data_IF_922509123287
#
_entry.id   IF_922509123287
#
_cell.length_a   1.000
_cell.length_b   1.000
_cell.length_c   1.000
_cell.angle_alpha   90.00
_cell.angle_beta   90.00
_cell.angle_gamma   90.00
#
_symmetry.space_group_name_H-M   'P 1'
#
loop_
_entity.id
_entity.type
_entity.pdbx_description
1 polymer ?
#
# COMPACT_ATOMS: atom_id res chain seq x y z
N UNK A 1 -10.44 6.00 -7.21
CA UNK A 1 -10.73 6.20 -5.62
C UNK A 1 -9.20 6.22 -5.52
N UNK A 2 -9.07 6.10 -4.20
CA UNK A 2 -7.52 6.36 -3.59
C UNK A 2 -7.55 6.27 -2.01
N UNK A 3 -6.87 4.90 -1.70
CA UNK A 3 -6.77 4.80 -0.27
C UNK A 3 -5.11 4.69 -0.32
N UNK A 4 -4.61 5.17 1.20
CA UNK A 4 -3.38 4.91 1.71
C UNK A 4 -3.82 3.76 2.85
N UNK A 5 -2.73 2.97 2.10
CA UNK A 5 -2.81 1.51 2.89
C UNK A 5 -1.62 1.51 3.96
N UNK A 6 -0.37 2.35 4.11
CA UNK A 6 0.66 2.33 4.53
C UNK A 6 1.35 3.37 4.75
N UNK A 7 2.34 4.07 6.10
CA UNK A 7 2.96 5.39 5.91
C UNK A 7 4.21 5.06 6.27
N UNK A 8 4.45 3.63 7.20
CA UNK A 8 5.73 2.94 7.73
C UNK A 8 7.00 3.13 6.69
N UNK A 9 8.35 3.50 7.67
CA UNK A 9 9.49 3.22 7.37
C UNK A 9 9.86 4.28 6.32
N UNK A 10 9.35 5.79 6.54
CA UNK A 10 9.60 6.91 5.36
C UNK A 10 8.92 6.78 4.46
N UNK A 11 8.11 5.94 3.62
CA UNK A 11 7.10 5.75 2.43
C UNK A 11 5.67 5.88 2.48
N UNK A 12 4.78 6.15 1.99
CA UNK A 12 3.44 5.91 1.54
C UNK A 12 3.48 4.68 0.86
N UNK A 13 2.46 3.83 0.94
CA UNK A 13 1.99 2.68 0.34
C UNK A 13 0.55 3.17 -0.20
N UNK A 14 0.13 3.59 -1.35
CA UNK A 14 -0.98 4.28 -1.89
C UNK A 14 -1.71 3.11 -3.16
N UNK A 15 -2.95 2.88 -2.80
CA UNK A 15 -3.70 1.64 -3.47
C UNK A 15 -4.61 2.77 -4.72
N UNK A 16 -4.55 2.50 -6.36
CA UNK A 16 -5.55 3.80 -6.55
C UNK A 16 -6.32 2.78 -7.48
N UNK A 17 -7.65 3.40 -7.19
CA UNK A 17 -8.57 1.98 -8.58
C UNK A 17 -8.52 3.29 -9.83
N UNK A 18 -7.78 2.57 -11.02
CA UNK A 18 -7.99 3.44 -12.10
C UNK A 18 -9.26 3.03 -12.89
N UNK A 19 -9.92 4.11 -13.87
CA UNK A 19 -11.04 3.96 -14.21
C UNK A 19 -11.72 3.04 -14.98
N UNK A 20 -10.66 1.89 -15.42
CA UNK A 20 -11.56 0.90 -16.41
C UNK A 20 -10.92 -0.05 -15.41
N UNK A 21 -10.71 -0.28 -13.92
CA UNK A 21 -10.15 -1.82 -13.13
C UNK A 21 -11.45 -1.85 -12.47
N UNK A 22 -12.33 -3.13 -12.48
CA UNK A 22 -13.53 -3.71 -11.93
C UNK A 22 -12.85 -3.98 -10.40
N UNK A 23 -12.84 -3.97 -9.77
CA UNK A 23 -12.65 -4.72 -8.06
C UNK A 23 -11.13 -4.84 -8.14
N UNK A 24 -10.60 -4.18 -9.04
CA UNK A 24 -8.72 -4.42 -8.48
C UNK A 24 -8.39 -2.58 -8.57
N UNK A 25 -7.44 -2.57 -7.50
CA UNK A 25 -6.42 -1.00 -7.31
C UNK A 25 -4.72 -1.80 -7.77
N UNK A 26 -4.13 -0.63 -8.22
CA UNK A 26 -2.51 -0.49 -8.45
C UNK A 26 -2.03 0.32 -7.32
N UNK A 27 -1.16 -0.60 -6.28
CA UNK A 27 -0.25 -0.36 -5.63
C UNK A 27 0.91 0.93 -6.12
N UNK A 28 0.95 1.77 -5.82
CA UNK A 28 2.10 2.96 -6.01
C UNK A 28 2.72 3.22 -4.42
N UNK A 29 4.11 3.22 -4.60
CA UNK A 29 4.56 3.55 -3.24
C UNK A 29 5.60 4.88 -3.44
N UNK A 30 5.98 5.74 -2.49
CA UNK A 30 6.64 7.31 -2.98
C UNK A 30 7.57 6.94 -2.34
N UNK A 31 8.37 8.07 -2.83
CA UNK A 31 9.26 8.84 -2.17
C UNK A 31 9.48 9.28 -0.60
N UNK A 32 10.64 9.49 -0.21
CA UNK A 32 10.74 9.58 1.84
C UNK A 32 9.79 10.96 1.93
N UNK A 33 9.49 11.95 1.16
CA UNK A 33 8.51 12.55 1.46
C UNK A 33 7.23 13.07 1.12
N UNK A 34 7.04 11.48 0.46
CA UNK A 34 5.45 11.29 0.06
C UNK A 34 4.64 11.92 -1.27
N UNK A 35 5.74 12.51 -2.14
CA UNK A 35 5.29 13.49 -3.23
C UNK A 35 5.50 12.80 -4.79
N UNK A 36 6.44 11.68 -4.74
CA UNK A 36 6.56 11.12 -5.87
C UNK A 36 6.19 9.80 -5.83
N UNK A 37 5.35 9.28 -6.59
CA UNK A 37 5.03 8.11 -6.74
C UNK A 37 5.58 6.99 -7.63
N UNK A 38 5.72 5.63 -7.97
CA UNK A 38 6.21 4.76 -8.66
C UNK A 38 5.29 3.47 -8.49
N UNK A 39 4.30 2.78 -9.22
CA UNK A 39 3.80 2.15 -9.71
C UNK A 39 4.42 0.74 -8.99
N UNK A 40 4.18 0.11 -8.11
CA UNK A 40 4.66 -1.23 -7.71
C UNK A 40 4.06 -2.07 -7.68
N UNK A 41 2.72 -2.35 -7.61
CA UNK A 41 1.77 -3.64 -8.37
C UNK A 41 0.88 -3.51 -8.89
N UNK A 42 0.13 -4.41 -10.04
CA UNK A 42 -0.66 -3.92 -10.84
C UNK A 42 -1.66 -5.03 -10.38
N UNK A 43 -3.08 -4.62 -10.20
CA UNK A 43 -4.22 -5.54 -10.36
C UNK A 43 -4.49 -6.21 -8.78
N UNK A 44 -3.88 -5.50 -7.93
CA UNK A 44 -4.06 -6.01 -6.33
C UNK A 44 -5.96 -6.00 -6.13
N UNK A 45 -5.78 -7.38 -5.74
CA UNK A 45 -7.46 -7.97 -5.44
C UNK A 45 -7.75 -6.91 -4.63
N UNK A 46 -9.12 -6.45 -4.50
CA UNK A 46 -10.25 -5.92 -3.49
C UNK A 46 -11.13 -6.44 -3.35
N UNK A 47 -11.92 -6.70 -1.81
CA UNK A 47 -13.45 -7.18 -1.40
C UNK A 47 -14.12 -6.04 -1.04
N UNK A 48 -15.26 -6.06 -1.19
CA UNK A 48 -15.85 -5.00 -0.39
C UNK A 48 -16.86 -5.46 0.82
N UNK A 49 -16.50 -5.44 1.73
CA UNK A 49 -17.21 -5.42 3.09
C UNK A 49 -19.32 -5.38 3.28
N UNK A 50 -19.48 -5.88 4.19
CA UNK A 50 -21.50 -5.30 4.26
C UNK A 50 -21.49 -4.10 4.60
N UNK A 51 -20.64 -3.38 4.96
CA UNK A 51 -21.08 -1.85 4.99
C UNK A 51 -20.19 -0.63 4.11
N UNK A 52 -19.65 -1.47 3.16
CA UNK A 52 -19.01 -0.83 2.04
C UNK A 52 -17.50 -0.50 2.39
N UNK A 53 -16.93 -0.80 2.83
CA UNK A 53 -15.84 -1.56 3.35
C UNK A 53 -14.93 -1.67 2.54
N UNK A 54 -13.89 -0.89 1.71
CA UNK A 54 -12.71 -1.89 0.81
C UNK A 54 -11.85 -2.51 1.40
N UNK A 55 -11.69 -3.73 1.30
CA UNK A 55 -10.63 -4.56 2.07
C UNK A 55 -9.54 -4.47 0.45
N UNK A 56 -8.27 -4.46 0.75
CA UNK A 56 -7.26 -4.22 -0.58
C UNK A 56 -6.41 -5.25 0.25
N UNK A 57 -6.22 -6.74 -0.40
CA UNK A 57 -5.72 -7.77 -0.06
C UNK A 57 -3.72 -7.57 -0.52
N UNK A 58 -3.01 -7.25 0.37
CA UNK A 58 -1.73 -6.91 0.45
C UNK A 58 -1.21 -7.16 2.16
N UNK A 59 0.31 -8.06 1.83
CA UNK A 59 0.68 -8.37 2.97
C UNK A 59 2.06 -7.73 2.99
N UNK A 60 2.38 -6.77 3.96
CA UNK A 60 3.70 -6.48 4.25
C UNK A 60 4.83 -7.13 5.24
N UNK A 61 5.87 -7.38 4.23
CA UNK A 61 7.16 -8.13 5.41
C UNK A 61 8.21 -6.84 6.21
N UNK A 62 7.77 -6.60 7.81
CA UNK A 62 8.40 -5.50 8.47
C UNK A 62 9.57 -6.19 8.70
N UNK A 63 10.60 -6.18 8.51
CA UNK A 63 12.11 -6.82 8.94
C UNK A 63 12.02 -6.10 10.00
N UNK A 64 11.95 -6.32 11.48
CA UNK A 64 12.54 -5.81 12.49
C UNK A 64 14.29 -6.38 12.78
N UNK A 65 15.14 -5.67 12.06
CA UNK A 65 16.09 -5.04 12.78
C UNK A 65 16.64 -4.48 14.19
N UNK A 66 16.76 -5.97 15.08
CA UNK A 66 17.22 -5.38 16.30
C UNK A 66 18.71 -5.03 16.25
N UNK A 67 19.10 -3.95 16.28
CA UNK A 67 20.59 -3.75 16.49
C UNK A 67 20.55 -3.98 18.33
N UNK A 68 21.51 -4.77 18.26
CA UNK A 68 22.30 -5.35 19.96
C UNK A 68 22.88 -4.71 20.01
N UNK A 69 23.21 -3.82 20.47
CA UNK A 69 23.95 -2.99 21.23
C UNK A 69 25.04 -3.77 22.20
N UNK A 70 26.20 -3.96 21.31
CA UNK A 70 27.06 -4.50 22.49
C UNK A 70 27.73 -4.56 23.42
N UNK A 71 28.12 -4.60 24.56
CA UNK A 71 28.13 -3.68 25.93
C UNK A 71 29.55 -3.22 25.52
#
# INVERSE_FOLDING_TARGET
DMHVISTDENQVFAAVQEWNQNDTYNLYISDTRGVYFTLALENVQSSRGPEGNVMIDLYEVCHQVHVVAEP
#
